data_IF_209325737818
#
_entry.id   IF_209325737818
#
_cell.length_a   1.000
_cell.length_b   1.000
_cell.length_c   1.000
_cell.angle_alpha   90.00
_cell.angle_beta   90.00
_cell.angle_gamma   90.00
#
_symmetry.space_group_name_H-M   'P 1'
#
loop_
_entity.id
_entity.type
_entity.pdbx_description
1 polymer ?
#
# COMPACT_ATOMS: atom_id res chain seq x y z
N UNK A 1 -32.50 -4.67 -35.27
CA UNK A 1 -32.09 -3.87 -36.88
C UNK A 1 -32.99 -2.70 -36.33
N UNK A 2 -32.18 -1.55 -36.98
CA UNK A 2 -32.50 -0.53 -36.34
C UNK A 2 -32.90 0.95 -38.31
N UNK A 3 -34.30 1.18 -38.53
CA UNK A 3 -34.17 1.55 -39.83
C UNK A 3 -33.93 3.09 -39.31
N UNK A 4 -33.15 4.01 -40.41
CA UNK A 4 -32.66 5.20 -39.68
C UNK A 4 -32.76 6.04 -40.96
N UNK A 5 -32.94 7.42 -41.50
CA UNK A 5 -33.01 7.93 -42.62
C UNK A 5 -31.36 8.63 -42.68
N UNK A 6 -31.02 8.67 -44.05
CA UNK A 6 -29.60 9.33 -44.31
C UNK A 6 -28.89 10.34 -43.47
N UNK A 7 -27.59 10.52 -43.08
CA UNK A 7 -27.59 11.61 -42.16
C UNK A 7 -27.61 11.41 -40.95
N UNK A 8 -29.06 10.25 -40.50
CA UNK A 8 -29.23 10.41 -39.03
C UNK A 8 -27.72 10.26 -38.40
N UNK A 9 -27.68 10.91 -37.34
CA UNK A 9 -26.76 10.21 -36.19
C UNK A 9 -27.41 8.89 -35.34
N UNK A 10 -27.09 7.85 -35.12
CA UNK A 10 -27.27 6.24 -33.82
C UNK A 10 -26.24 6.60 -33.19
N UNK A 11 -26.65 5.91 -31.77
CA UNK A 11 -25.47 5.69 -30.93
C UNK A 11 -25.44 4.23 -31.10
N UNK A 12 -23.99 3.66 -30.87
CA UNK A 12 -23.42 2.92 -30.78
C UNK A 12 -23.77 1.94 -29.63
N UNK A 13 -24.63 1.41 -28.88
CA UNK A 13 -24.85 1.28 -27.47
C UNK A 13 -24.31 0.16 -26.75
N UNK A 14 -23.80 0.42 -25.66
CA UNK A 14 -23.16 -0.61 -24.99
C UNK A 14 -24.02 -2.03 -24.54
N UNK A 15 -24.18 -2.99 -24.94
CA UNK A 15 -24.42 -4.36 -24.63
C UNK A 15 -23.91 -5.04 -23.39
N UNK A 16 -24.64 -4.56 -22.48
CA UNK A 16 -24.01 -5.11 -20.99
C UNK A 16 -24.05 -6.77 -20.87
N UNK A 17 -23.18 -7.09 -20.24
CA UNK A 17 -23.63 -8.78 -19.83
C UNK A 17 -22.44 -9.30 -18.87
N UNK A 18 -23.19 -10.41 -18.62
CA UNK A 18 -22.41 -10.87 -17.11
C UNK A 18 -20.98 -11.90 -17.36
N UNK A 19 -21.40 -12.47 -18.88
CA UNK A 19 -20.51 -13.47 -19.56
C UNK A 19 -19.27 -12.52 -20.25
N UNK A 20 -19.84 -11.26 -20.74
CA UNK A 20 -18.59 -11.22 -21.98
C UNK A 20 -18.27 -9.32 -20.87
N UNK A 21 -16.88 -8.74 -22.06
CA UNK A 21 -16.54 -7.95 -21.72
C UNK A 21 -16.77 -7.19 -22.84
N UNK A 22 -17.74 -5.84 -23.15
CA UNK A 22 -17.76 -5.29 -24.24
C UNK A 22 -16.27 -3.84 -24.43
N UNK A 23 -15.64 -3.92 -25.99
CA UNK A 23 -14.77 -3.02 -26.08
C UNK A 23 -15.00 -2.20 -27.18
N UNK A 24 -16.05 -1.63 -27.70
CA UNK A 24 -16.30 -1.30 -28.54
C UNK A 24 -16.99 -1.75 -30.02
N UNK A 25 -17.65 -1.79 -31.36
CA UNK A 25 -17.70 -2.02 -31.91
C UNK A 25 -17.06 -2.09 -33.33
N UNK A 26 -17.35 -2.79 -34.19
CA UNK A 26 -16.38 -2.87 -35.83
C UNK A 26 -17.07 -3.21 -36.69
N UNK A 27 -17.31 -2.74 -37.67
CA UNK A 27 -17.97 -2.82 -39.04
C UNK A 27 -17.27 -4.13 -39.65
N UNK A 28 -16.55 -4.89 -40.03
CA UNK A 28 -15.64 -5.98 -40.18
C UNK A 28 -16.05 -7.17 -39.18
N UNK A 29 -17.45 -8.26 -39.44
CA UNK A 29 -17.35 -9.76 -39.09
C UNK A 29 -16.04 -10.38 -38.70
N UNK A 30 -15.93 -10.78 -37.72
CA UNK A 30 -15.28 -11.36 -37.09
C UNK A 30 -13.92 -10.57 -36.62
N UNK A 31 -13.82 -9.51 -36.73
CA UNK A 31 -12.21 -8.53 -36.00
C UNK A 31 -12.55 -8.74 -34.66
N UNK A 32 -11.33 -8.44 -34.06
CA UNK A 32 -11.07 -8.44 -32.91
C UNK A 32 -10.57 -6.67 -32.45
N UNK A 33 -10.44 -6.12 -33.56
CA UNK A 33 -10.28 -4.79 -33.43
C UNK A 33 -11.30 -3.60 -32.70
N UNK A 34 -11.29 -2.79 -32.19
CA UNK A 34 -12.55 -1.74 -32.44
C UNK A 34 -12.31 -0.88 -33.12
N UNK A 35 -13.51 -0.21 -33.85
CA UNK A 35 -13.23 0.89 -34.59
C UNK A 35 -14.18 2.01 -34.52
N UNK A 36 -14.73 1.87 -33.77
CA UNK A 36 -15.96 2.64 -32.64
C UNK A 36 -16.08 2.43 -31.53
N UNK A 37 -15.97 3.46 -30.64
CA UNK A 37 -16.05 2.85 -29.08
C UNK A 37 -17.71 2.79 -28.76
N UNK A 38 -18.02 2.49 -27.34
CA UNK A 38 -19.18 1.89 -27.14
C UNK A 38 -20.36 3.89 -26.70
N UNK A 39 -21.11 3.65 -27.10
CA UNK A 39 -21.89 4.69 -26.66
C UNK A 39 -21.45 6.43 -27.23
N UNK A 40 -20.78 5.54 -28.39
CA UNK A 40 -20.04 6.57 -29.56
C UNK A 40 -21.28 7.18 -30.39
N UNK A 41 -21.17 7.83 -31.19
CA UNK A 41 -21.69 8.46 -32.67
C UNK A 41 -21.61 7.79 -33.65
N UNK A 42 -22.52 7.80 -34.45
CA UNK A 42 -22.48 7.22 -36.11
C UNK A 42 -23.42 8.22 -36.60
N UNK A 43 -22.73 8.71 -38.11
CA UNK A 43 -23.56 9.11 -39.14
C UNK A 43 -24.09 7.92 -40.27
N UNK A 44 -25.27 7.91 -40.63
CA UNK A 44 -25.57 6.42 -41.31
C UNK A 44 -25.60 7.39 -42.52
N UNK A 45 -24.45 6.30 -43.23
CA UNK A 45 -24.68 7.30 -44.92
C UNK A 45 -24.68 5.99 -45.84
N UNK A 46 -25.27 5.17 -45.08
CA UNK A 46 -25.78 3.59 -46.01
C UNK A 46 -26.20 2.35 -45.25
N UNK A 47 -26.27 1.49 -45.79
CA UNK A 47 -26.49 -0.10 -45.05
C UNK A 47 -25.48 -0.37 -44.49
N UNK A 48 -25.29 -0.30 -43.06
CA UNK A 48 -24.12 -0.84 -42.32
C UNK A 48 -24.25 -1.83 -40.70
N UNK A 49 -23.75 -2.84 -41.11
CA UNK A 49 -24.08 -4.16 -40.12
C UNK A 49 -22.81 -3.39 -38.78
N UNK A 50 -23.38 -3.69 -38.14
CA UNK A 50 -21.90 -3.15 -36.74
C UNK A 50 -22.01 -4.94 -35.80
N UNK A 51 -20.39 -5.25 -35.54
CA UNK A 51 -20.29 -6.25 -34.91
C UNK A 51 -19.75 -5.92 -33.66
N UNK A 52 -20.17 -6.40 -32.30
CA UNK A 52 -19.42 -5.43 -30.68
C UNK A 52 -18.25 -6.56 -30.85
N UNK A 53 -17.09 -5.86 -30.45
CA UNK A 53 -15.91 -6.13 -29.91
C UNK A 53 -15.90 -6.66 -28.60
N UNK A 54 -16.06 -8.10 -28.42
CA UNK A 54 -16.11 -8.25 -26.73
C UNK A 54 -15.19 -9.84 -26.86
N UNK A 55 -14.89 -9.76 -25.45
CA UNK A 55 -13.50 -10.82 -24.82
C UNK A 55 -14.61 -11.80 -23.22
N UNK A 56 -14.48 -13.31 -23.44
CA UNK A 56 -15.12 -13.51 -22.01
C UNK A 56 -14.46 -13.39 -20.67
N UNK A 57 -15.48 -12.59 -20.03
CA UNK A 57 -14.82 -12.37 -18.85
C UNK A 57 -14.26 -12.72 -17.78
N UNK A 58 -13.14 -12.62 -17.37
CA UNK A 58 -12.53 -13.37 -16.34
C UNK A 58 -12.26 -12.64 -14.64
N UNK A 59 -12.23 -13.39 -14.21
CA UNK A 59 -12.18 -12.87 -12.80
C UNK A 59 -10.52 -13.46 -12.00
N UNK A 60 -9.56 -12.34 -11.75
CA UNK A 60 -8.96 -12.56 -11.26
C UNK A 60 -9.29 -11.62 -9.41
N UNK A 61 -9.11 -12.87 -8.40
CA UNK A 61 -9.39 -12.84 -7.46
C UNK A 61 -8.55 -13.16 -6.25
N UNK A 62 -8.27 -11.90 -5.60
CA UNK A 62 -7.27 -11.83 -4.42
C UNK A 62 -7.76 -12.09 -2.59
N UNK A 63 -7.44 -13.07 -2.26
CA UNK A 63 -7.40 -13.77 -1.21
C UNK A 63 -5.97 -13.68 0.21
N UNK A 64 -6.66 -13.53 1.21
CA UNK A 64 -5.46 -13.85 2.27
C UNK A 64 -5.24 -15.30 2.29
N UNK A 65 -3.32 -15.84 2.68
CA UNK A 65 -3.32 -16.66 3.23
C UNK A 65 -4.15 -17.87 4.03
N UNK A 66 -4.80 -17.04 4.90
CA UNK A 66 -5.39 -17.68 6.58
C UNK A 66 -6.81 -17.93 6.14
N UNK A 67 -7.50 -17.53 5.26
CA UNK A 67 -9.31 -17.98 4.83
C UNK A 67 -9.96 -17.45 5.45
N UNK A 68 -9.63 -16.18 6.25
CA UNK A 68 -10.37 -15.11 6.54
C UNK A 68 -10.78 -13.91 5.35
N UNK A 69 -12.38 -14.00 5.89
CA UNK A 69 -12.30 -13.00 4.65
C UNK A 69 -12.08 -11.65 4.81
N UNK A 70 -11.50 -10.77 4.04
CA UNK A 70 -10.86 -9.71 4.21
C UNK A 70 -10.89 -8.84 3.13
N UNK A 71 -12.05 -7.57 3.24
CA UNK A 71 -12.27 -6.20 2.25
C UNK A 71 -11.42 -5.65 1.85
N UNK A 72 -10.41 -5.58 2.11
CA UNK A 72 -8.89 -5.57 1.47
C UNK A 72 -8.67 -6.27 0.24
N UNK A 73 -8.62 -7.33 0.40
CA UNK A 73 -8.12 -8.43 -0.28
C UNK A 73 -9.34 -8.26 -1.69
N UNK A 74 -10.38 -8.44 -1.54
CA UNK A 74 -11.71 -8.31 -2.51
C UNK A 74 -11.81 -7.02 -3.04
N UNK A 75 -11.55 -5.75 -2.21
CA UNK A 75 -11.26 -4.72 -3.44
C UNK A 75 -10.21 -4.71 -3.92
N UNK A 76 -8.92 -5.97 -4.26
CA UNK A 76 -8.13 -5.88 -5.41
C UNK A 76 -9.10 -6.84 -6.42
N UNK A 77 -10.02 -7.53 -6.57
CA UNK A 77 -10.36 -8.14 -7.35
C UNK A 77 -10.32 -7.64 -8.90
N UNK A 78 -10.23 -7.76 -9.81
CA UNK A 78 -10.08 -7.46 -11.03
C UNK A 78 -10.89 -8.41 -11.87
N UNK A 79 -11.42 -7.76 -12.95
CA UNK A 79 -12.40 -8.39 -13.66
C UNK A 79 -11.48 -8.02 -15.48
N UNK A 80 -11.66 -8.59 -15.91
CA UNK A 80 -11.05 -8.91 -17.38
C UNK A 80 -11.08 -9.55 -18.24
N UNK A 81 -10.80 -8.85 -19.88
CA UNK A 81 -11.03 -9.97 -20.97
C UNK A 81 -10.11 -10.67 -21.06
N UNK A 82 -10.41 -12.36 -21.21
CA UNK A 82 -9.53 -13.22 -21.59
C UNK A 82 -8.69 -13.02 -22.60
N UNK A 83 -7.21 -13.17 -22.23
CA UNK A 83 -6.43 -13.04 -23.44
C UNK A 83 -5.41 -11.56 -23.54
N UNK A 84 -6.36 -10.76 -22.27
CA UNK A 84 -5.50 -9.29 -21.86
C UNK A 84 -5.22 -9.29 -20.44
N UNK A 85 -4.20 -8.25 -20.28
CA UNK A 85 -3.25 -8.30 -19.35
C UNK A 85 -3.77 -7.81 -18.20
N UNK A 86 -3.73 -7.53 -16.56
CA UNK A 86 -3.66 -7.27 -15.60
C UNK A 86 -2.47 -7.27 -15.18
N UNK A 87 -2.28 -5.85 -14.07
CA UNK A 87 -1.02 -5.47 -13.35
C UNK A 87 -1.67 -6.02 -12.00
N UNK A 88 -0.52 -7.35 -11.22
CA UNK A 88 -0.27 -7.49 -10.21
C UNK A 88 -0.55 -6.40 -8.98
N UNK A 89 -1.73 -6.33 -7.96
CA UNK A 89 -1.69 -5.32 -6.97
C UNK A 89 -0.75 -5.47 -5.70
N UNK A 90 -0.72 -4.73 -5.31
CA UNK A 90 0.71 -4.50 -4.01
C UNK A 90 -0.50 -5.72 -2.77
N UNK A 91 0.63 -6.04 -2.70
CA UNK A 91 0.14 -6.92 -0.99
C UNK A 91 -0.27 -6.28 -0.04
N UNK A 92 -1.41 -6.04 0.29
CA UNK A 92 -1.86 -5.48 1.64
C UNK A 92 -0.88 -5.76 3.27
N UNK A 93 -0.76 -4.92 3.55
CA UNK A 93 0.69 -4.84 4.83
C UNK A 93 -0.22 -5.61 6.16
N UNK A 94 1.43 -6.74 6.42
CA UNK A 94 1.08 -7.43 7.55
C UNK A 94 2.12 -7.44 8.94
N UNK A 95 1.79 -6.47 9.57
CA UNK A 95 2.54 -6.39 10.97
C UNK A 95 3.66 -7.56 10.63
N UNK A 96 4.54 -7.20 11.07
CA UNK A 96 6.19 -8.34 11.11
C UNK A 96 6.47 -9.14 9.90
N UNK A 97 5.92 -8.93 8.78
CA UNK A 97 5.60 -9.61 7.58
C UNK A 97 6.61 -8.43 6.58
N UNK A 98 7.51 -9.39 5.80
CA UNK A 98 7.49 -8.82 4.83
C UNK A 98 6.69 -9.34 3.27
N UNK A 99 6.15 -8.57 2.32
CA UNK A 99 5.18 -9.13 1.30
C UNK A 99 6.02 -9.16 0.51
N UNK A 100 5.79 -10.95 -0.36
CA UNK A 100 6.54 -11.25 -1.72
C UNK A 100 6.15 -11.08 -2.61
N UNK A 101 4.80 -11.52 -2.32
CA UNK A 101 3.91 -11.09 -3.90
C UNK A 101 2.82 -12.01 -4.07
N UNK A 102 2.18 -12.77 -4.96
CA UNK A 102 0.94 -13.60 -4.90
C UNK A 102 1.61 -15.01 -5.58
N UNK A 103 0.58 -16.14 -5.04
CA UNK A 103 0.57 -17.55 -5.69
C UNK A 103 -1.03 -17.77 -5.74
N UNK A 104 -0.71 -18.78 -7.07
CA UNK A 104 -2.00 -20.00 -6.87
C UNK A 104 -1.85 -20.68 -5.85
N UNK A 105 -1.16 -20.68 -5.23
CA UNK A 105 -1.44 -21.81 -3.73
C UNK A 105 -1.20 -21.08 -2.49
N UNK A 106 -2.10 -21.87 -1.64
CA UNK A 106 -2.34 -21.32 -0.68
C UNK A 106 -1.40 -21.47 0.77
N UNK A 107 -0.56 -22.60 0.03
CA UNK A 107 0.66 -22.95 1.37
C UNK A 107 1.72 -22.45 0.41
N UNK A 108 2.19 -21.38 -0.18
CA UNK A 108 3.13 -20.90 -0.61
C UNK A 108 3.99 -20.30 0.25
N UNK A 109 5.13 -20.87 0.02
CA UNK A 109 6.34 -19.67 0.70
C UNK A 109 7.37 -18.90 -0.89
N UNK A 110 6.93 -18.88 -1.55
CA UNK A 110 7.56 -17.80 -3.02
C UNK A 110 6.30 -17.34 -3.36
N UNK A 111 6.34 -16.07 -3.92
CA UNK A 111 5.45 -15.89 -5.02
C UNK A 111 5.71 -16.20 -5.97
N UNK A 112 4.19 -16.46 -6.83
CA UNK A 112 4.00 -16.90 -8.44
C UNK A 112 4.86 -15.60 -9.39
N UNK A 113 3.86 -14.17 -8.67
CA UNK A 113 3.87 -12.99 -9.01
C UNK A 113 4.51 -12.09 -8.27
N UNK A 114 5.03 -11.17 -8.15
CA UNK A 114 5.33 -10.07 -7.85
C UNK A 114 4.33 -9.00 -7.93
N UNK A 115 4.31 -7.78 -7.19
CA UNK A 115 3.47 -7.02 -7.25
C UNK A 115 3.88 -6.01 -8.33
N UNK A 116 3.06 -4.96 -8.93
CA UNK A 116 3.45 -4.59 -10.23
C UNK A 116 3.94 -5.16 -11.71
N UNK A 117 4.01 -6.54 -11.51
CA UNK A 117 3.97 -7.42 -12.81
C UNK A 117 2.60 -7.75 -13.28
N UNK A 118 2.78 -7.31 -14.63
CA UNK A 118 1.70 -7.51 -15.73
C UNK A 118 1.59 -9.17 -16.05
N UNK A 119 0.43 -9.73 -16.02
CA UNK A 119 0.03 -10.86 -16.43
C UNK A 119 -0.80 -11.15 -17.15
N UNK A 120 -0.80 -12.23 -18.41
CA UNK A 120 -1.84 -11.79 -19.19
C UNK A 120 -2.86 -13.30 -18.60
N UNK A 121 -4.58 -13.38 -18.70
CA UNK A 121 -4.94 -14.07 -17.65
C UNK A 121 -5.86 -14.89 -18.85
N UNK A 122 -5.60 -16.41 -19.20
CA UNK A 122 -5.79 -16.87 -20.01
C UNK A 122 -7.76 -18.38 -19.22
N UNK A 123 -7.50 -18.08 -17.83
CA UNK A 123 -8.64 -18.67 -17.24
C UNK A 123 -8.80 -17.20 -16.08
N UNK A 124 -9.81 -17.82 -15.08
CA UNK A 124 -10.08 -17.43 -13.91
C UNK A 124 -8.93 -17.50 -12.92
N UNK A 125 -8.47 -16.57 -12.16
CA UNK A 125 -7.50 -17.19 -11.18
C UNK A 125 -7.66 -16.26 -9.90
N UNK A 126 -7.54 -17.34 -8.78
CA UNK A 126 -7.29 -17.11 -7.15
C UNK A 126 -6.20 -16.74 -6.99
N UNK A 127 -5.56 -16.01 -5.92
CA UNK A 127 -4.37 -15.43 -5.75
C UNK A 127 -3.88 -15.65 -4.50
N UNK A 128 -3.33 -16.10 -3.42
CA UNK A 128 -2.94 -15.86 -2.12
C UNK A 128 -2.06 -14.76 -1.85
N UNK A 129 -1.91 -13.79 -1.14
CA UNK A 129 -0.96 -13.02 -0.45
C UNK A 129 0.19 -13.86 0.11
N UNK A 130 1.16 -13.73 -0.80
CA UNK A 130 2.64 -14.16 -0.06
C UNK A 130 3.62 -13.95 1.04
N UNK A 131 3.55 -13.99 2.35
CA UNK A 131 4.43 -13.35 3.44
C UNK A 131 5.49 -14.05 3.97
N UNK A 132 6.33 -13.67 4.18
CA UNK A 132 7.62 -14.11 5.42
C UNK A 132 7.68 -13.52 6.08
N UNK A 133 7.77 -14.09 7.69
CA UNK A 133 8.05 -13.57 8.64
C UNK A 133 9.16 -12.33 8.92
N UNK A 134 9.29 -11.96 9.53
CA UNK A 134 10.31 -10.90 9.72
C UNK A 134 11.02 -11.58 10.86
N UNK A 135 12.07 -12.25 11.77
CA UNK A 135 12.34 -12.41 12.46
C UNK A 135 12.86 -11.83 13.53
N UNK A 136 13.05 -10.92 13.66
CA UNK A 136 13.45 -10.05 14.71
C UNK A 136 12.85 -8.59 15.20
N UNK A 137 12.49 -8.60 16.33
CA UNK A 137 11.49 -6.88 16.92
C UNK A 137 12.68 -6.15 17.29
N UNK A 138 12.62 -5.31 16.40
CA UNK A 138 13.25 -3.62 17.22
C UNK A 138 12.54 -2.71 17.96
N UNK A 139 12.77 -2.95 19.13
CA UNK A 139 11.42 -2.02 20.09
C UNK A 139 12.39 -0.81 20.44
N UNK A 140 11.41 0.22 20.85
CA UNK A 140 11.83 1.71 21.31
C UNK A 140 11.27 1.79 23.00
N UNK A 141 12.07 2.33 23.57
CA UNK A 141 11.85 2.67 24.93
C UNK A 141 11.62 3.48 25.63
N UNK A 142 11.11 4.25 26.73
CA UNK A 142 11.38 5.27 27.57
C UNK A 142 12.56 4.61 28.62
N UNK A 143 13.73 5.49 28.44
CA UNK A 143 14.70 5.42 29.71
C UNK A 143 14.70 6.66 30.70
N UNK A 144 13.34 5.79 31.77
CA UNK A 144 13.20 6.88 32.92
C UNK A 144 13.44 6.83 34.06
N UNK A 145 14.87 5.78 34.38
CA UNK A 145 15.62 5.41 35.57
C UNK A 145 14.43 4.55 36.42
N UNK A 146 13.09 4.69 36.32
CA UNK A 146 12.35 3.59 37.02
C UNK A 146 11.89 1.86 36.19
N UNK A 147 12.28 1.08 37.40
CA UNK A 147 11.52 0.23 37.00
C UNK A 147 10.64 0.00 35.79
N UNK A 148 9.68 0.77 35.23
CA UNK A 148 9.01 0.72 34.19
C UNK A 148 8.88 1.31 33.07
N UNK A 149 10.25 0.94 32.40
CA UNK A 149 10.62 1.46 31.04
C UNK A 149 9.31 1.13 30.00
N UNK A 150 8.64 2.06 29.83
CA UNK A 150 7.32 1.78 28.50
C UNK A 150 7.57 2.01 27.56
N UNK A 151 7.43 0.58 26.59
CA UNK A 151 8.01 0.70 24.94
C UNK A 151 6.68 1.80 24.45
N UNK A 152 7.15 1.98 23.37
CA UNK A 152 6.66 3.18 22.36
C UNK A 152 6.23 2.13 21.05
N UNK A 153 4.84 1.76 21.30
CA UNK A 153 4.68 0.25 20.95
C UNK A 153 4.47 1.25 19.49
N UNK A 154 4.26 2.39 18.98
CA UNK A 154 3.97 2.71 17.51
C UNK A 154 5.62 3.23 17.03
N UNK A 155 6.46 2.91 17.29
CA UNK A 155 7.84 2.66 16.97
C UNK A 155 8.15 1.91 16.84
N UNK A 156 8.05 0.48 17.35
CA UNK A 156 8.06 -0.63 17.13
C UNK A 156 8.09 -1.21 15.77
N UNK A 157 9.37 -1.59 15.42
CA UNK A 157 10.34 -2.41 14.10
C UNK A 157 9.76 -3.57 13.85
N UNK A 158 10.03 -4.44 12.52
CA UNK A 158 10.33 -5.40 12.16
C UNK A 158 11.72 -5.80 11.52
N UNK A 159 12.32 -6.71 11.44
CA UNK A 159 14.00 -6.64 10.54
C UNK A 159 14.03 -8.12 10.16
N UNK A 160 14.62 -8.05 8.53
CA UNK A 160 15.23 -9.50 8.66
C UNK A 160 16.85 -9.26 9.03
N UNK A 161 17.45 -10.54 8.77
CA UNK A 161 18.98 -10.28 9.73
C UNK A 161 19.84 -9.39 8.89
N UNK A 162 20.73 -8.64 8.92
CA UNK A 162 21.47 -7.55 8.63
C UNK A 162 20.76 -6.76 7.86
N UNK A 163 19.04 -6.73 8.23
CA UNK A 163 18.38 -5.30 7.70
C UNK A 163 19.13 -3.66 7.76
N UNK A 164 18.99 -2.88 7.43
CA UNK A 164 19.65 -1.84 7.95
C UNK A 164 17.89 -0.94 8.24
N UNK A 165 17.81 -0.58 9.62
CA UNK A 165 16.58 0.29 9.91
C UNK A 165 16.99 1.66 10.45
N UNK A 166 16.74 2.78 9.63
CA UNK A 166 16.77 4.14 10.33
C UNK A 166 16.28 4.14 11.94
N UNK A 167 16.65 4.86 12.76
CA UNK A 167 16.25 5.02 14.42
C UNK A 167 15.35 6.32 13.95
N UNK A 168 14.12 6.16 14.62
CA UNK A 168 13.12 7.05 14.96
C UNK A 168 13.63 8.03 15.64
N UNK A 169 12.84 9.25 15.78
CA UNK A 169 12.85 10.63 16.80
C UNK A 169 12.49 10.19 18.37
N UNK A 170 13.32 10.68 18.91
CA UNK A 170 12.88 10.03 20.08
C UNK A 170 11.58 11.24 20.30
N UNK A 171 10.69 10.46 21.00
CA UNK A 171 9.52 10.97 21.44
C UNK A 171 9.80 12.16 22.31
N UNK A 172 8.97 13.07 22.47
CA UNK A 172 9.62 14.22 23.37
C UNK A 172 8.77 14.00 24.82
N UNK A 173 9.21 14.60 25.86
CA UNK A 173 8.90 14.68 27.22
C UNK A 173 8.91 15.95 27.41
N UNK A 174 7.99 16.77 28.23
CA UNK A 174 8.07 18.07 29.05
C UNK A 174 9.24 18.12 29.97
N UNK A 175 10.19 19.26 29.82
CA UNK A 175 11.23 19.49 30.85
C UNK A 175 12.12 18.43 30.48
N UNK A 176 12.53 17.74 29.15
CA UNK A 176 13.50 17.11 29.09
C UNK A 176 14.26 17.19 27.60
N UNK A 177 15.18 17.29 27.15
CA UNK A 177 15.81 17.42 26.11
C UNK A 177 16.28 15.91 25.25
N UNK A 178 15.89 15.82 24.43
CA UNK A 178 16.50 14.68 23.36
C UNK A 178 17.77 13.64 23.55
N UNK A 179 18.41 13.47 23.53
CA UNK A 179 20.34 12.98 23.32
C UNK A 179 19.87 11.97 22.04
N UNK A 180 19.41 11.16 22.15
CA UNK A 180 19.02 10.09 20.81
C UNK A 180 19.15 8.76 21.90
N UNK A 181 19.57 7.40 21.14
CA UNK A 181 19.25 6.02 21.12
C UNK A 181 20.40 5.73 22.08
N UNK A 182 19.95 4.77 23.19
CA UNK A 182 21.27 3.53 23.33
C UNK A 182 20.89 2.09 23.60
N UNK A 183 21.41 1.27 23.45
CA UNK A 183 21.00 0.03 23.42
C UNK A 183 20.95 -0.92 25.05
N UNK A 184 21.85 -0.12 25.74
CA UNK A 184 22.08 -0.22 27.17
C UNK A 184 20.98 0.51 27.99
N UNK A 185 20.02 -0.15 28.57
CA UNK A 185 19.21 0.52 29.77
C UNK A 185 20.08 1.18 31.06
N UNK A 186 19.27 2.74 31.23
CA UNK A 186 20.26 3.38 32.46
C UNK A 186 21.57 4.23 31.69
N UNK A 187 21.81 4.41 30.79
CA UNK A 187 22.78 5.09 30.24
C UNK A 187 22.15 6.22 29.94
N UNK A 188 23.24 7.56 30.23
CA UNK A 188 22.68 8.87 30.47
C UNK A 188 23.73 9.69 28.79
N UNK A 189 24.33 8.79 28.28
CA UNK A 189 24.74 9.40 27.04
C UNK A 189 24.40 8.25 25.69
N UNK A 190 24.11 8.59 24.60
CA UNK A 190 23.50 8.07 23.56
C UNK A 190 24.34 7.76 22.80
N UNK A 191 24.40 6.21 22.00
CA UNK A 191 24.77 5.32 21.06
C UNK A 191 24.72 6.13 20.18
N UNK A 192 23.73 6.48 19.62
CA UNK A 192 22.82 6.63 18.25
C UNK A 192 22.01 8.19 18.46
N UNK A 193 22.01 8.80 17.16
CA UNK A 193 21.44 9.78 16.64
C UNK A 193 19.76 9.14 16.33
N UNK A 194 18.84 10.48 16.71
CA UNK A 194 17.66 10.04 15.50
C UNK A 194 18.23 10.08 14.18
N UNK A 195 17.60 8.92 12.93
CA UNK A 195 17.91 9.25 11.79
C UNK A 195 18.78 8.54 11.42
N UNK A 196 20.22 7.58 12.84
CA UNK A 196 21.21 6.86 12.58
C UNK A 196 20.74 5.47 11.77
N UNK A 197 21.40 4.69 11.14
CA UNK A 197 20.90 3.77 10.47
C UNK A 197 21.75 2.90 10.95
N UNK A 198 21.24 1.80 11.52
CA UNK A 198 21.86 0.52 12.71
C UNK A 198 20.96 -0.89 12.08
N UNK A 199 22.15 -1.47 11.89
CA UNK A 199 22.41 -3.29 11.18
C UNK A 199 21.90 -3.94 12.35
N UNK A 200 20.46 -4.61 11.74
CA UNK A 200 19.99 -5.28 12.79
C UNK A 200 20.46 -6.91 12.41
N UNK A 201 21.18 -7.62 13.53
CA UNK A 201 21.62 -8.78 13.71
C UNK A 201 20.90 -9.73 14.64
N UNK A 202 20.30 -8.89 15.72
CA UNK A 202 18.88 -9.73 16.67
C UNK A 202 18.43 -8.76 16.41
N UNK A 203 16.83 -9.49 17.83
CA UNK A 203 16.47 -8.44 18.44
C UNK A 203 16.74 -7.34 18.94
N UNK A 204 16.54 -6.64 19.19
CA UNK A 204 17.15 -5.68 19.52
C UNK A 204 16.24 -4.04 20.48
N UNK A 205 16.90 -3.53 21.38
CA UNK A 205 15.99 -3.02 22.33
C UNK A 205 16.59 -1.54 22.32
N UNK A 206 16.24 -0.67 22.27
CA UNK A 206 17.15 0.74 21.98
C UNK A 206 16.33 1.36 23.37
N UNK A 207 16.89 2.19 24.08
CA UNK A 207 15.80 3.48 25.05
C UNK A 207 16.48 4.74 24.55
N UNK A 208 15.31 5.71 25.18
CA UNK A 208 15.82 6.92 24.64
C UNK A 208 16.75 7.75 25.87
N UNK A 209 17.59 8.03 24.96
CA UNK A 209 18.61 9.20 26.20
C UNK A 209 18.28 10.50 26.34
N UNK A 210 18.10 11.26 27.20
CA UNK A 210 17.66 12.85 27.39
C UNK A 210 17.95 13.30 28.84
N UNK A 211 18.61 14.10 28.69
CA UNK A 211 18.71 15.53 30.00
C UNK A 211 17.46 16.07 30.30
N UNK A 212 17.80 16.47 31.65
CA UNK A 212 16.70 17.07 32.23
C UNK A 212 17.08 18.85 31.40
N UNK A 213 15.98 19.74 31.32
CA UNK A 213 16.08 20.71 30.64
C UNK A 213 15.96 21.62 31.81
N UNK A 214 17.00 22.59 31.95
CA UNK A 214 17.35 23.50 33.05
C UNK A 214 16.71 24.82 32.50
N UNK A 215 15.39 25.39 32.51
CA UNK A 215 14.51 26.54 31.98
C UNK A 215 15.13 27.61 33.48
N UNK A 216 15.71 28.66 33.10
CA UNK A 216 15.86 30.13 33.40
C UNK A 216 14.93 30.51 33.10
N UNK A 217 14.03 31.60 34.19
CA UNK A 217 13.22 32.84 33.72
C UNK A 217 14.45 33.85 33.93
N UNK A 218 13.66 35.05 32.45
CA UNK A 218 14.06 36.14 32.48
C UNK A 218 13.08 37.09 32.17
N UNK A 219 13.54 38.43 33.13
CA UNK A 219 12.17 39.02 33.62
C UNK A 219 12.81 40.34 32.92
N UNK A 220 11.76 40.66 31.90
CA UNK A 220 11.89 42.65 31.35
C UNK A 220 11.23 43.14 32.37
N UNK A 221 11.31 44.21 33.06
CA UNK A 221 10.95 45.42 33.28
C UNK A 221 10.94 46.84 33.11
N UNK A 222 10.12 47.58 32.18
CA UNK A 222 9.84 48.81 32.05
C UNK A 222 10.84 49.47 32.31
N UNK A 223 11.79 49.58 33.77
CA UNK A 223 12.13 50.52 34.53
C UNK A 223 11.35 51.50 35.10
N UNK A 224 10.08 51.78 34.86
CA UNK A 224 9.60 52.84 35.48
C UNK A 224 8.87 52.68 36.48
N UNK A 225 9.18 51.56 37.35
CA UNK A 225 8.32 51.23 38.78
C UNK A 225 7.18 50.26 38.43
N UNK A 226 7.19 49.73 37.41
CA UNK A 226 5.16 49.21 36.92
C UNK A 226 5.65 47.90 37.25
N UNK A 227 5.05 46.91 37.67
CA UNK A 227 5.55 45.23 37.83
C UNK A 227 4.29 44.68 36.74
N UNK A 228 4.30 45.21 35.58
CA UNK A 228 3.95 44.40 34.17
C UNK A 228 4.79 43.83 33.25
N UNK A 229 5.38 42.50 33.23
CA UNK A 229 6.35 41.47 32.86
C UNK A 229 5.06 41.81 31.00
N UNK A 230 6.07 42.14 30.31
CA UNK A 230 5.61 41.72 28.78
C UNK A 230 5.70 40.43 28.23
#
# INVERSE_FOLDING_TARGET
ILQVYETKNVILPDMPSSKYINYGWTDTKGSSAVKYELNSEFTVTGDTDFYIVRRTALQVNFKTNTGASNSKFTRLNQKVGKGLTVTMPQVPVKTGYQSLGWSKSKKASKADYKAGQNVTVSKTLTLYAVYKKLPYTVTFNNNNGTSTSKIYTSLTMYASKNQKVTLPDVPKVKGYTNLGWTTEKGETEPEYSAGDTVKITKATRFYAVRRKSNYYTVSYYLGNGSTNAA
#
